data_IF_015679169345
#
_entry.id   IF_015679169345
#
_cell.length_a   1.000
_cell.length_b   1.000
_cell.length_c   1.000
_cell.angle_alpha   90.00
_cell.angle_beta   90.00
_cell.angle_gamma   90.00
#
_symmetry.space_group_name_H-M   'P 1'
#
loop_
_entity.id
_entity.type
_entity.pdbx_description
1 polymer ?
#
# COMPACT_ATOMS: atom_id res chain seq x y z
N UNK A 1 10.00 -6.30 13.81
CA UNK A 1 10.81 -7.66 12.78
C UNK A 1 10.08 -7.00 11.65
N UNK A 2 10.72 -6.64 10.31
CA UNK A 2 10.11 -6.68 8.98
C UNK A 2 9.22 -7.62 8.54
N UNK A 3 7.61 -7.59 7.89
CA UNK A 3 6.99 -8.32 7.01
C UNK A 3 7.92 -9.28 6.31
N UNK A 4 7.69 -10.45 6.41
CA UNK A 4 8.64 -11.22 5.35
C UNK A 4 7.95 -10.93 3.91
N UNK A 5 8.49 -10.78 3.08
CA UNK A 5 8.35 -11.32 1.74
C UNK A 5 7.59 -12.51 0.88
N UNK A 6 6.51 -12.82 0.70
CA UNK A 6 5.99 -13.94 0.41
C UNK A 6 4.46 -13.49 0.13
N UNK A 7 3.28 -14.79 -0.54
CA UNK A 7 2.30 -14.75 -0.62
C UNK A 7 1.24 -14.93 0.67
N UNK A 8 0.72 -14.06 1.16
CA UNK A 8 -0.34 -14.31 2.37
C UNK A 8 -1.93 -14.71 2.26
N UNK A 9 -1.98 -15.26 1.02
CA UNK A 9 -3.51 -15.62 0.60
C UNK A 9 -3.41 -16.60 -0.20
N UNK A 10 -4.93 -17.15 -0.53
CA UNK A 10 -4.81 -18.72 -0.88
C UNK A 10 -5.14 -18.52 -2.44
N UNK A 11 -4.71 -19.23 -3.56
CA UNK A 11 -5.27 -19.19 -5.00
C UNK A 11 -6.28 -20.66 -5.41
N UNK A 12 -7.48 -19.78 -6.00
CA UNK A 12 -8.10 -20.94 -6.39
C UNK A 12 -8.76 -20.97 -7.51
N UNK A 13 -8.79 -21.75 -8.91
CA UNK A 13 -8.82 -21.61 -10.35
C UNK A 13 -10.43 -20.85 -10.99
N UNK A 14 -11.09 -20.47 -9.50
CA UNK A 14 -12.29 -20.09 -10.15
C UNK A 14 -12.14 -18.52 -9.76
N UNK A 15 -11.26 -17.85 -8.65
CA UNK A 15 -11.75 -16.39 -8.92
C UNK A 15 -10.45 -16.29 -8.56
N UNK A 16 -9.33 -16.37 -8.51
CA UNK A 16 -8.12 -16.09 -8.04
C UNK A 16 -7.21 -16.00 -7.07
N UNK A 17 -7.17 -14.73 -6.47
CA UNK A 17 -6.60 -14.44 -4.97
C UNK A 17 -7.42 -14.50 -4.60
N UNK A 18 -7.52 -15.18 -3.02
CA UNK A 18 -9.13 -15.14 -2.02
C UNK A 18 -9.15 -13.65 -1.26
N UNK A 19 -7.88 -12.89 -1.36
CA UNK A 19 -7.96 -12.16 -0.23
C UNK A 19 -8.39 -12.75 1.24
N UNK A 20 -7.90 -13.17 1.42
CA UNK A 20 -8.02 -13.46 3.22
C UNK A 20 -6.94 -13.64 3.72
N UNK A 21 -6.49 -12.44 4.46
CA UNK A 21 -5.69 -12.41 5.21
C UNK A 21 -5.44 -11.62 6.66
N UNK A 22 -4.20 -12.16 7.45
CA UNK A 22 -4.22 -11.79 8.75
C UNK A 22 -4.97 -9.97 8.85
N UNK A 23 -4.50 -9.27 8.03
CA UNK A 23 -4.65 -7.76 8.08
C UNK A 23 -6.17 -7.39 7.74
N UNK A 24 -6.60 -8.25 6.68
CA UNK A 24 -8.37 -7.95 6.46
C UNK A 24 -8.87 -7.92 8.13
N UNK A 25 -8.43 -9.25 8.63
CA UNK A 25 -9.09 -9.82 10.06
C UNK A 25 -8.61 -8.51 11.29
N UNK A 26 -7.34 -8.26 11.19
CA UNK A 26 -7.12 -7.23 11.86
C UNK A 26 -7.83 -6.09 11.56
N UNK A 27 -8.14 -5.42 10.54
CA UNK A 27 -8.52 -4.07 9.99
C UNK A 27 -9.78 -4.16 10.30
N UNK A 28 -11.09 -5.65 10.22
CA UNK A 28 -12.22 -5.67 10.55
C UNK A 28 -12.64 -5.99 8.83
N UNK A 29 -12.17 -6.32 7.84
CA UNK A 29 -12.35 -6.07 6.69
C UNK A 29 -11.72 -7.41 5.48
N UNK A 30 -12.20 -8.58 5.89
CA UNK A 30 -11.68 -9.54 4.85
C UNK A 30 -12.23 -10.02 3.76
N UNK A 31 -11.36 -10.74 2.71
CA UNK A 31 -11.68 -11.32 1.36
C UNK A 31 -11.73 -9.62 0.53
N UNK A 32 -11.10 -9.07 0.73
CA UNK A 32 -11.19 -7.75 -0.40
C UNK A 32 -9.54 -7.06 -0.25
N UNK A 33 -9.76 -6.34 -1.52
CA UNK A 33 -8.47 -5.77 -2.13
C UNK A 33 -7.61 -5.30 -0.75
N UNK A 34 -6.07 -5.37 -0.41
CA UNK A 34 -5.78 -5.02 0.75
C UNK A 34 -4.55 -4.48 0.87
N UNK A 35 -4.18 -3.35 -0.35
CA UNK A 35 -3.11 -2.45 -0.19
C UNK A 35 -3.62 -1.64 0.77
N UNK A 36 -4.72 -0.98 0.97
CA UNK A 36 -4.40 0.11 2.01
C UNK A 36 -4.85 -0.50 3.49
N UNK A 37 -5.20 -1.76 3.29
CA UNK A 37 -5.61 -2.30 4.45
C UNK A 37 -3.97 -2.37 5.10
N UNK A 38 -3.10 -3.27 4.46
CA UNK A 38 -2.05 -3.49 5.06
C UNK A 38 -1.29 -2.09 5.69
N UNK A 39 -1.57 -0.92 4.40
CA UNK A 39 -0.73 0.55 5.23
C UNK A 39 -1.31 0.75 6.57
N UNK A 40 -2.51 0.82 6.53
CA UNK A 40 -3.05 1.01 7.66
C UNK A 40 -2.99 -0.23 8.62
N UNK A 41 -2.61 -1.65 8.99
CA UNK A 41 -2.15 -2.45 9.83
C UNK A 41 -0.69 -2.22 10.22
N UNK A 42 0.20 -1.62 9.38
CA UNK A 42 1.49 -1.60 9.41
C UNK A 42 1.61 -0.36 10.32
N UNK A 43 0.70 0.62 10.60
CA UNK A 43 0.44 2.38 11.48
C UNK A 43 -0.26 1.49 12.55
N UNK A 44 -0.94 0.79 12.66
CA UNK A 44 -1.70 0.09 14.22
C UNK A 44 -1.00 -0.67 14.68
N UNK A 45 -0.12 -1.24 14.29
CA UNK A 45 1.53 -2.20 15.12
C UNK A 45 2.27 -1.54 15.70
N UNK A 46 2.20 -0.26 15.15
CA UNK A 46 3.42 0.84 15.95
C UNK A 46 2.65 1.73 16.85
N UNK A 47 1.19 1.69 16.81
CA UNK A 47 0.18 2.81 17.53
C UNK A 47 0.25 4.03 16.94
N UNK A 48 0.65 3.96 15.80
CA UNK A 48 0.18 5.45 14.69
C UNK A 48 -1.10 5.41 14.09
N UNK A 49 -2.30 4.80 14.41
CA UNK A 49 -3.08 4.58 13.22
C UNK A 49 -4.14 5.50 13.39
N UNK A 50 -3.72 7.13 14.65
CA UNK A 50 -4.21 7.83 14.74
C UNK A 50 -3.97 9.36 14.11
N UNK A 51 -3.02 8.82 13.22
CA UNK A 51 -2.35 9.97 12.33
C UNK A 51 -2.78 9.75 10.89
N UNK A 52 -3.45 8.50 10.65
CA UNK A 52 -4.02 8.13 9.16
C UNK A 52 -5.51 7.94 9.24
N UNK A 53 -6.15 7.60 8.36
CA UNK A 53 -7.32 7.37 8.24
C UNK A 53 -7.52 5.99 8.40
N UNK A 54 -8.54 5.59 8.90
CA UNK A 54 -9.20 3.99 8.79
C UNK A 54 -10.21 4.14 7.73
N UNK A 55 -9.36 3.61 6.37
CA UNK A 55 -10.23 3.41 4.93
C UNK A 55 -9.42 2.01 4.34
N UNK A 56 -10.52 1.72 2.92
CA UNK A 56 -9.68 0.72 2.58
C UNK A 56 -9.54 1.00 1.18
N UNK A 57 -9.83 1.70 0.81
CA UNK A 57 -9.19 2.24 -1.07
C UNK A 57 -8.65 3.58 -1.29
N UNK A 58 -7.73 4.16 -1.94
CA UNK A 58 -6.70 4.60 -2.01
C UNK A 58 -7.15 6.04 -2.66
N UNK A 59 -8.27 5.87 -3.09
CA UNK A 59 -9.07 7.25 -3.77
C UNK A 59 -9.68 7.95 -2.28
N UNK A 60 -9.97 7.35 -1.38
CA UNK A 60 -10.22 7.69 0.00
C UNK A 60 -9.62 8.28 0.60
N UNK A 61 -8.01 7.19 0.81
CA UNK A 61 -6.92 7.97 1.99
C UNK A 61 -6.32 9.25 0.67
N UNK A 62 -6.07 8.90 -0.35
CA UNK A 62 -5.87 10.18 -1.00
C UNK A 62 -6.92 11.99 -0.80
N UNK A 63 -8.33 11.52 -1.03
CA UNK A 63 -8.58 12.77 -0.63
C UNK A 63 -8.69 13.20 1.06
N UNK A 64 -8.91 12.49 1.86
CA UNK A 64 -8.77 12.83 3.10
C UNK A 64 -7.01 13.48 3.46
N UNK A 65 -5.84 12.60 2.64
CA UNK A 65 -4.72 13.62 3.02
C UNK A 65 -4.84 15.19 1.72
N UNK A 66 -5.39 15.46 0.78
CA UNK A 66 -5.67 16.31 0.44
C UNK A 66 -6.23 17.52 0.71
N UNK A 67 -7.19 17.27 1.39
CA UNK A 67 -8.27 17.47 2.49
C UNK A 67 -7.70 18.50 3.36
N UNK A 68 -6.13 17.56 4.43
CA UNK A 68 -5.60 18.17 5.14
C UNK A 68 -4.36 18.73 4.99
N UNK A 69 -4.07 18.98 3.86
CA UNK A 69 -2.57 19.53 3.35
C UNK A 69 -1.50 18.69 3.96
N UNK A 70 -1.68 17.16 3.16
CA UNK A 70 -1.06 16.34 3.53
C UNK A 70 -0.48 15.79 2.07
N UNK A 71 -0.84 15.64 1.75
CA UNK A 71 -0.46 15.25 0.00
C UNK A 71 0.43 16.28 -0.02
N UNK A 72 1.30 15.07 -0.97
CA UNK A 72 3.00 15.14 -1.57
C UNK A 72 3.16 15.24 -3.12
N UNK A 73 3.38 15.96 -3.49
CA UNK A 73 4.37 15.06 -4.70
C UNK A 73 5.88 14.58 -4.51
N UNK A 74 6.17 14.91 -3.30
CA UNK A 74 7.62 14.27 -2.85
C UNK A 74 7.11 13.04 -1.82
N UNK A 75 8.11 12.06 -2.00
CA UNK A 75 7.92 11.14 -1.14
C UNK A 75 8.85 11.26 0.33
N UNK A 76 8.19 10.64 1.15
CA UNK A 76 8.83 10.97 2.79
C UNK A 76 8.62 9.56 3.34
N UNK A 77 9.63 8.89 4.04
CA UNK A 77 9.75 8.03 4.85
C UNK A 77 8.44 7.27 5.56
N UNK A 78 7.81 6.70 5.40
CA UNK A 78 6.94 6.23 5.68
C UNK A 78 5.16 6.56 5.34
N UNK A 79 5.50 7.86 4.13
CA UNK A 79 4.33 7.96 2.95
C UNK A 79 3.93 6.69 2.82
N UNK A 80 2.83 6.92 2.53
CA UNK A 80 1.92 5.98 1.19
C UNK A 80 1.90 6.82 0.44
N UNK A 81 2.23 5.55 -0.75
CA UNK A 81 2.49 6.12 -2.53
C UNK A 81 1.11 5.82 -2.79
N UNK A 82 0.30 6.64 -3.63
CA UNK A 82 -0.93 6.10 -4.76
C UNK A 82 -0.09 6.09 -6.33
N UNK A 83 -0.37 4.86 -6.58
CA UNK A 83 -0.11 4.23 -7.71
C UNK A 83 -1.24 4.12 -8.88
N UNK A 84 -1.06 4.43 -10.19
CA UNK A 84 -2.33 4.89 -11.08
C UNK A 84 -3.17 5.34 -10.72
N UNK A 85 -3.48 6.42 -9.99
CA UNK A 85 -4.01 7.36 -9.47
C UNK A 85 -5.23 6.83 -9.06
N UNK A 86 -5.02 6.11 -8.33
CA UNK A 86 -6.06 5.83 -7.39
C UNK A 86 -6.10 3.81 -7.45
N UNK A 87 -4.95 3.11 -7.92
CA UNK A 87 -4.93 2.09 -7.95
C UNK A 87 -4.68 1.32 -7.24
N UNK A 88 -3.09 1.79 -6.48
CA UNK A 88 -2.56 1.18 -5.59
C UNK A 88 -1.83 1.98 -4.58
N UNK A 89 -1.48 1.11 -3.93
CA UNK A 89 -0.81 1.63 -2.62
C UNK A 89 0.12 0.86 -1.89
N UNK A 90 1.44 1.66 -1.50
CA UNK A 90 2.27 0.97 -0.66
C UNK A 90 2.92 1.92 0.38
N UNK A 91 3.60 1.75 0.84
CA UNK A 91 4.38 2.17 2.17
C UNK A 91 5.80 2.68 1.64
N UNK A 92 6.33 4.10 1.84
CA UNK A 92 7.63 4.26 1.06
C UNK A 92 8.49 3.96 2.58
N UNK A 93 9.36 3.15 2.23
CA UNK A 93 10.58 2.66 2.77
C UNK A 93 12.43 3.40 2.88
N UNK A 94 12.23 4.35 1.58
CA UNK A 94 12.98 5.32 1.46
C UNK A 94 13.09 5.57 0.05
N UNK A 95 13.89 6.47 -0.47
CA UNK A 95 14.24 7.40 -1.94
C UNK A 95 15.59 8.22 -1.47
N UNK A 96 15.75 8.54 -3.27
CA UNK A 96 16.70 9.26 -3.70
C UNK A 96 16.67 10.09 -4.65
N UNK A 97 17.56 10.62 -5.52
CA UNK A 97 17.58 11.61 -6.45
C UNK A 97 15.87 11.24 -7.09
N UNK A 98 16.27 9.63 -7.95
CA UNK A 98 15.11 9.52 -8.98
C UNK A 98 14.15 8.27 -8.70
N UNK A 99 14.38 7.29 -7.27
CA UNK A 99 14.04 6.23 -6.80
C UNK A 99 13.38 6.46 -6.05
N UNK A 100 11.78 5.64 -5.72
CA UNK A 100 11.56 5.80 -4.35
C UNK A 100 11.38 4.05 -4.10
N UNK A 101 11.66 4.15 -3.15
CA UNK A 101 11.36 2.69 -2.81
C UNK A 101 10.54 2.36 -1.40
N UNK A 102 9.77 1.04 -1.57
CA UNK A 102 8.21 0.85 -1.22
C UNK A 102 8.15 -0.37 -0.58
N UNK A 103 6.95 -1.02 0.39
CA UNK A 103 6.54 -2.19 0.41
C UNK A 103 5.34 -1.94 0.84
N UNK A 104 4.44 -3.02 -0.13
CA UNK A 104 3.08 -3.21 0.16
C UNK A 104 2.54 -4.19 0.34
N UNK A 105 1.52 -4.54 0.77
CA UNK A 105 0.83 -5.51 0.92
C UNK A 105 -0.30 -5.26 -0.47
N UNK A 106 -1.05 -6.92 -1.04
CA UNK A 106 -1.53 -6.81 -2.18
C UNK A 106 -0.64 -6.41 -2.90
N UNK A 107 0.62 -7.20 -3.36
CA UNK A 107 1.44 -6.29 -3.90
C UNK A 107 1.71 -7.83 -5.28
N UNK A 108 2.25 -7.70 -5.86
CA UNK A 108 3.48 -8.76 -6.78
C UNK A 108 4.60 -8.55 -6.61
N UNK A 109 5.08 -10.00 -6.54
CA UNK A 109 6.52 -9.82 -6.86
C UNK A 109 6.85 -9.37 -7.90
N UNK A 110 8.04 -8.61 -7.94
CA UNK A 110 8.80 -7.73 -9.38
C UNK A 110 9.20 -8.87 -10.37
N UNK A 111 8.66 -8.93 -11.27
CA UNK A 111 9.07 -9.47 -12.54
C UNK A 111 8.57 -11.23 -12.87
N UNK A 112 7.13 -10.64 -11.57
CA UNK A 112 6.34 -12.09 -11.85
C UNK A 112 4.92 -11.43 -12.52
N UNK A 113 4.02 -12.26 -13.76
CA UNK A 113 3.17 -11.91 -14.14
C UNK A 113 1.73 -11.48 -12.99
N UNK A 114 1.14 -10.57 -13.39
CA UNK A 114 0.35 -9.90 -12.90
C UNK A 114 -1.16 -10.76 -13.76
N UNK A 115 -1.97 -11.58 -12.91
CA UNK A 115 -3.09 -11.93 -13.08
C UNK A 115 -4.36 -10.46 -12.80
N UNK A 116 -4.11 -9.56 -12.47
CA UNK A 116 -4.98 -8.32 -12.29
C UNK A 116 -5.24 -8.30 -10.83
N UNK A 117 -4.42 -8.95 -10.22
CA UNK A 117 -5.18 -9.35 -8.77
C UNK A 117 -3.17 -9.14 -7.94
N UNK A 118 -3.41 -8.75 -6.69
CA UNK A 118 -1.89 -8.52 -5.85
C UNK A 118 -2.28 -9.97 -4.90
N UNK A 119 -1.16 -10.37 -4.77
CA UNK A 119 -0.79 -11.93 -3.90
C UNK A 119 -0.08 -11.76 -2.51
N UNK A 120 0.42 -10.86 -2.34
CA UNK A 120 1.48 -10.99 -1.14
C UNK A 120 2.37 -9.65 -0.62
N UNK A 121 2.69 -9.42 0.10
CA UNK A 121 3.63 -8.68 0.56
C UNK A 121 5.14 -8.73 -0.53
N UNK A 122 5.55 -7.18 -0.86
CA UNK A 122 6.77 -7.16 -1.54
C UNK A 122 7.13 -5.64 -1.06
N UNK A 123 8.58 -5.89 -2.27
CA UNK A 123 9.13 -4.53 -2.40
C UNK A 123 9.47 -3.98 -3.54
N UNK A 124 9.47 -2.47 -3.91
CA UNK A 124 9.21 -1.93 -5.24
C UNK A 124 10.26 -1.09 -5.25
N UNK A 125 10.77 -1.05 -6.45
CA UNK A 125 11.55 0.42 -6.98
C UNK A 125 10.83 1.14 -8.42
N UNK A 126 10.62 2.49 -7.94
CA UNK A 126 9.88 3.27 -9.09
C UNK A 126 10.19 4.46 -8.76
N UNK A 127 10.89 4.59 -11.10
CA UNK A 127 11.27 6.11 -10.43
C UNK A 127 9.66 7.11 -10.23
N UNK A 128 10.58 7.92 -9.34
CA UNK A 128 9.82 8.97 -8.21
C UNK A 128 9.07 9.80 -8.96
N UNK A 129 9.37 10.27 -10.36
CA UNK A 129 8.85 11.00 -11.25
C UNK A 129 8.01 10.33 -12.39
N UNK A 130 7.78 9.05 -12.33
CA UNK A 130 7.05 8.03 -13.45
C UNK A 130 5.30 9.13 -12.91
N UNK A 131 5.13 8.66 -14.45
CA UNK A 131 3.63 8.91 -14.47
C UNK A 131 2.91 7.83 -13.81
N UNK A 132 2.87 6.99 -13.32
CA UNK A 132 2.50 5.97 -12.36
C UNK A 132 2.32 6.51 -11.04
N UNK A 133 3.58 7.25 -10.55
CA UNK A 133 3.62 7.98 -9.11
C UNK A 133 2.66 8.99 -9.17
N UNK A 134 1.67 9.02 -8.68
CA UNK A 134 0.57 9.87 -8.69
C UNK A 134 0.92 10.72 -7.93
N UNK A 135 1.30 10.65 -6.14
CA UNK A 135 1.33 11.21 -5.01
C UNK A 135 1.80 10.74 -3.92
N UNK A 136 1.65 11.50 -3.24
CA UNK A 136 1.97 10.82 -1.69
C UNK A 136 1.03 11.07 -0.43
N UNK A 137 0.54 10.15 0.10
CA UNK A 137 -0.08 10.60 1.47
C UNK A 137 1.58 10.60 2.48
N UNK A 138 1.29 11.95 2.83
CA UNK A 138 2.72 12.22 3.94
C UNK A 138 1.78 12.60 5.37
N UNK A 139 2.37 11.93 6.11
CA UNK A 139 1.90 11.71 7.49
C UNK A 139 2.40 12.31 8.35
N UNK A 140 1.73 13.16 9.65
CA UNK A 140 2.41 13.92 10.26
C UNK A 140 2.85 13.16 11.96
N UNK A 141 3.89 12.80 11.95
CA UNK A 141 4.63 12.13 13.56
C UNK A 141 4.24 13.30 15.00
#
# INVERSE_FOLDING_TARGET
MSVPEKVYEGWNSHDGWDNYTRWGEEFGENGVPWCVIFDWCMYHDVGLDAIVPKVDNVSAFASWARARGQWSDYPSVGAWVDFGDGAHTEIVTGFDADTVYTKGGNSIRSGSEDHGQGNGVWSHSNPRRSSYVTGYFAPRY
#
